data_IF_284909777665
#
_entry.id   IF_284909777665
#
_cell.length_a   1.000
_cell.length_b   1.000
_cell.length_c   1.000
_cell.angle_alpha   90.00
_cell.angle_beta   90.00
_cell.angle_gamma   90.00
#
_symmetry.space_group_name_H-M   'P 1'
#
loop_
_entity.id
_entity.type
_entity.pdbx_description
1 polymer ?
#
# COMPACT_ATOMS: atom_id res chain seq x y z
N UNK A 1 -10.88 1.42 -0.47
CA UNK A 1 -11.70 0.74 0.26
C UNK A 1 -10.39 0.44 1.75
N UNK A 2 -9.44 0.14 1.30
CA UNK A 2 -8.31 -0.54 2.58
C UNK A 2 -7.95 1.32 2.92
N UNK A 3 -6.77 1.77 2.14
CA UNK A 3 -6.28 2.98 2.53
C UNK A 3 -7.33 3.68 3.59
N UNK A 4 -8.65 4.16 3.11
CA UNK A 4 -9.72 4.85 4.07
C UNK A 4 -9.90 4.02 5.75
N UNK A 5 -9.89 2.61 5.32
CA UNK A 5 -9.81 2.03 6.95
C UNK A 5 -8.94 2.51 7.49
N UNK A 6 -7.21 1.95 6.86
CA UNK A 6 -6.04 2.24 7.83
C UNK A 6 -5.13 3.76 8.05
N UNK A 7 -6.53 4.50 7.03
CA UNK A 7 -6.40 5.94 7.71
C UNK A 7 -7.51 6.57 8.99
N UNK A 8 -8.13 5.56 9.01
CA UNK A 8 -9.09 6.00 9.86
C UNK A 8 -9.13 4.83 11.18
N UNK A 9 -7.97 3.78 11.02
CA UNK A 9 -7.39 3.33 12.11
C UNK A 9 -6.05 4.14 13.10
N UNK A 10 -5.67 4.85 11.88
CA UNK A 10 -4.58 5.50 12.70
C UNK A 10 -5.19 6.65 12.98
N UNK A 11 -5.67 7.80 12.61
CA UNK A 11 -6.76 8.59 13.10
C UNK A 11 -7.60 8.56 14.51
N UNK A 12 -8.20 7.07 14.87
CA UNK A 12 -8.59 7.03 15.97
C UNK A 12 -7.50 6.65 17.74
N UNK A 13 -5.99 5.76 16.70
CA UNK A 13 -5.00 5.94 17.38
C UNK A 13 -4.45 7.16 18.24
N UNK A 14 -4.74 7.90 16.93
CA UNK A 14 -3.88 9.06 17.55
C UNK A 14 -4.89 10.15 18.45
N UNK A 15 -6.50 10.13 18.06
CA UNK A 15 -7.30 10.36 19.14
C UNK A 15 -7.56 10.02 20.36
N UNK A 16 -7.17 8.66 20.49
CA UNK A 16 -7.41 8.15 21.97
C UNK A 16 -6.30 8.84 23.52
N UNK A 17 -6.78 8.97 24.25
CA UNK A 17 -5.50 9.59 25.83
C UNK A 17 -4.70 8.94 25.67
N UNK A 18 -4.98 7.38 25.26
CA UNK A 18 -3.47 6.47 25.65
C UNK A 18 -2.75 6.56 24.05
N UNK A 19 -1.61 6.61 24.81
CA UNK A 19 -0.46 6.50 23.83
C UNK A 19 -0.55 5.31 23.33
N UNK A 20 -1.39 4.82 22.42
CA UNK A 20 -0.44 3.86 21.39
C UNK A 20 0.09 3.81 20.67
N UNK A 21 0.59 2.80 20.58
CA UNK A 21 1.95 2.10 19.56
C UNK A 21 1.25 2.32 17.76
N UNK A 22 2.14 3.03 16.67
CA UNK A 22 1.37 3.26 15.79
C UNK A 22 2.50 2.10 15.18
N UNK A 23 1.77 1.85 14.27
CA UNK A 23 2.35 0.62 13.52
C UNK A 23 3.42 0.56 12.71
N UNK A 24 4.57 0.11 12.58
CA UNK A 24 5.51 0.26 11.72
C UNK A 24 5.52 0.94 10.08
N UNK A 25 5.74 1.01 9.26
CA UNK A 25 5.82 1.05 7.82
C UNK A 25 5.74 -0.01 7.07
N UNK A 26 6.73 -0.92 7.69
CA UNK A 26 6.22 -1.86 7.48
C UNK A 26 5.15 -3.06 7.25
N UNK A 27 4.60 -2.86 8.76
CA UNK A 27 3.56 -3.53 9.24
C UNK A 27 2.13 -3.04 7.86
N UNK A 28 2.08 -2.22 8.18
CA UNK A 28 1.28 -1.21 7.25
C UNK A 28 1.36 -1.59 5.66
N UNK A 29 2.65 -2.42 5.16
CA UNK A 29 2.79 -2.66 3.31
C UNK A 29 2.26 -4.47 3.71
N UNK A 30 2.48 -4.73 4.82
CA UNK A 30 2.18 -6.47 5.12
C UNK A 30 0.26 -6.71 4.76
N UNK A 31 -0.11 -6.01 6.14
CA UNK A 31 -1.62 -6.06 6.11
C UNK A 31 -2.22 -5.18 4.39
N UNK A 32 -1.79 -4.15 4.01
CA UNK A 32 -2.29 -4.20 2.54
C UNK A 32 -2.12 -5.57 1.40
N UNK A 33 -1.14 -6.32 1.70
CA UNK A 33 -0.70 -6.97 0.62
C UNK A 33 -1.58 -8.70 1.35
N UNK A 34 -2.24 -8.80 2.26
CA UNK A 34 -2.81 -9.98 2.99
C UNK A 34 -4.39 -9.63 2.69
N UNK A 35 -4.47 -8.40 2.66
CA UNK A 35 -6.32 -7.99 2.57
C UNK A 35 -6.45 -8.21 0.92
N UNK A 36 -5.47 -7.85 0.20
CA UNK A 36 -5.24 -8.74 -1.32
C UNK A 36 -5.37 -9.99 -1.91
N UNK A 37 -4.08 -10.84 -0.87
CA UNK A 37 -3.80 -12.27 -1.06
C UNK A 37 -4.60 -13.18 -0.56
N UNK A 38 -5.42 -12.33 0.23
CA UNK A 38 -6.32 -13.38 1.51
C UNK A 38 -5.22 -13.94 2.94
N UNK A 39 -6.14 -14.91 3.80
CA UNK A 39 -5.96 -15.15 4.47
C UNK A 39 -5.38 -17.31 4.88
N UNK A 40 -4.33 -17.16 3.86
CA UNK A 40 -3.43 -18.21 4.27
C UNK A 40 -1.72 -18.03 4.39
N UNK A 41 -1.37 -19.41 5.41
CA UNK A 41 -0.41 -19.58 5.86
C UNK A 41 0.91 -19.46 4.40
N UNK A 42 0.36 -20.02 3.63
CA UNK A 42 1.04 -20.00 2.27
C UNK A 42 1.25 -18.64 1.67
N UNK A 43 0.11 -17.94 1.27
CA UNK A 43 0.29 -16.69 0.96
C UNK A 43 0.94 -15.39 1.88
N UNK A 44 1.15 -15.78 3.16
CA UNK A 44 2.14 -15.23 3.93
C UNK A 44 3.53 -15.16 3.27
N UNK A 45 3.95 -16.21 2.68
CA UNK A 45 5.27 -16.12 2.17
C UNK A 45 5.33 -15.37 0.80
N UNK A 46 4.55 -15.49 0.45
CA UNK A 46 4.38 -14.16 -1.05
C UNK A 46 4.50 -12.67 -0.74
N UNK A 47 4.15 -12.18 0.47
CA UNK A 47 3.80 -10.80 1.02
C UNK A 47 5.52 -10.83 1.51
N UNK A 48 6.41 -11.23 1.40
CA UNK A 48 8.14 -11.38 1.74
C UNK A 48 8.64 -10.56 0.99
N UNK A 49 9.21 -9.69 0.71
CA UNK A 49 10.09 -9.17 0.51
C UNK A 49 10.89 -9.91 -0.74
N UNK A 50 11.35 -10.90 -0.40
CA UNK A 50 11.86 -11.76 -1.54
C UNK A 50 10.81 -12.44 -2.46
N UNK A 51 9.70 -12.60 -2.56
CA UNK A 51 9.13 -13.28 -2.86
C UNK A 51 7.60 -12.05 -3.78
N UNK A 52 7.87 -10.69 -3.45
CA UNK A 52 7.27 -10.12 -3.77
C UNK A 52 7.13 -9.79 -5.32
N UNK A 53 5.81 -9.52 -6.38
CA UNK A 53 5.61 -9.19 -7.31
C UNK A 53 5.54 -8.09 -7.57
N UNK A 54 6.73 -7.09 -7.79
CA UNK A 54 6.09 -5.70 -7.84
C UNK A 54 5.84 -5.47 -9.23
N UNK A 55 5.90 -6.01 -10.09
CA UNK A 55 5.10 -6.35 -11.59
C UNK A 55 3.65 -6.63 -11.89
N UNK A 56 3.18 -7.25 -11.01
CA UNK A 56 1.92 -7.36 -10.42
C UNK A 56 0.78 -6.40 -10.50
N UNK A 57 -0.04 -5.70 -11.64
CA UNK A 57 -0.74 -4.49 -11.59
C UNK A 57 -1.52 -4.55 -10.54
N UNK A 58 -2.48 -6.26 -10.54
CA UNK A 58 -3.33 -6.29 -9.61
C UNK A 58 -3.18 -6.07 -8.53
N UNK A 59 -1.51 -6.06 -7.80
CA UNK A 59 -1.59 -5.66 -6.27
C UNK A 59 -0.87 -4.21 -6.17
N UNK A 60 -1.70 -3.43 -7.58
CA UNK A 60 -0.99 -1.98 -7.39
C UNK A 60 -2.67 -1.08 -7.95
N UNK A 61 -3.14 -0.21 -6.91
CA UNK A 61 -4.02 0.79 -7.29
C UNK A 61 -3.23 1.71 -7.66
N UNK A 62 -3.06 1.77 -8.77
CA UNK A 62 -1.94 2.89 -9.72
C UNK A 62 -3.19 4.19 -9.82
N UNK A 63 -4.82 3.79 -10.11
CA UNK A 63 -5.78 4.74 -10.01
C UNK A 63 -5.95 5.36 -8.77
N UNK A 64 -5.37 5.13 -7.63
CA UNK A 64 -5.35 5.83 -6.87
C UNK A 64 -5.53 7.63 -7.01
N UNK A 65 -6.50 8.18 -6.62
CA UNK A 65 -6.53 9.58 -6.36
C UNK A 65 -5.15 10.52 -6.18
N UNK A 66 -4.59 9.96 -4.62
CA UNK A 66 -3.21 10.90 -4.03
C UNK A 66 -2.10 10.06 -4.62
N UNK A 67 -2.49 9.56 -5.98
CA UNK A 67 -1.32 9.34 -6.97
C UNK A 67 -1.05 9.32 -7.86
N UNK A 68 -2.11 10.79 -8.02
CA UNK A 68 -2.37 11.35 -9.19
C UNK A 68 -1.37 12.96 -9.67
N UNK A 69 -1.18 13.12 -8.60
CA UNK A 69 0.21 14.18 -8.31
C UNK A 69 1.89 13.58 -8.85
N UNK A 70 2.33 11.94 -8.39
CA UNK A 70 3.28 11.46 -8.45
C UNK A 70 2.98 10.83 -10.06
N UNK A 71 1.79 10.71 -10.85
CA UNK A 71 1.68 9.95 -11.98
C UNK A 71 2.35 11.35 -13.17
N UNK A 72 1.33 12.49 -12.40
CA UNK A 72 0.98 13.57 -13.15
C UNK A 72 3.01 14.56 -13.53
N UNK A 73 3.75 14.23 -12.31
CA UNK A 73 5.11 14.11 -12.27
C UNK A 73 6.26 13.05 -12.89
N UNK A 74 5.52 11.80 -13.31
CA UNK A 74 6.62 10.91 -14.20
C UNK A 74 6.38 10.81 -15.30
N UNK A 75 5.08 11.16 -15.79
CA UNK A 75 4.08 11.82 -17.44
C UNK A 75 5.34 12.70 -17.73
N UNK A 76 5.22 14.11 -16.91
CA UNK A 76 6.03 14.93 -17.34
C UNK A 76 7.74 14.58 -17.37
N UNK A 77 8.33 14.06 -16.60
CA UNK A 77 9.97 13.84 -17.04
C UNK A 77 10.27 12.50 -17.27
N UNK A 78 9.12 11.46 -17.71
CA UNK A 78 9.38 10.45 -18.34
C UNK A 78 8.64 9.38 -19.04
N UNK A 79 7.87 10.51 -19.20
CA UNK A 79 6.56 9.87 -20.54
C UNK A 79 7.39 10.98 -22.07
N UNK A 80 7.54 9.98 -22.94
CA UNK A 80 7.38 8.61 -23.46
C UNK A 80 8.17 8.93 -24.65
N UNK A 81 9.23 7.93 -24.45
CA UNK A 81 10.48 7.52 -26.21
C UNK A 81 9.33 6.36 -26.12
N UNK A 82 8.49 7.44 -27.36
CA UNK A 82 7.98 6.11 -28.42
C UNK A 82 9.23 5.27 -29.11
N UNK A 83 8.62 4.10 -28.76
CA UNK A 83 9.09 2.90 -30.28
C UNK A 83 8.41 2.24 -30.14
#
# INVERSE_FOLDING_TARGET
>A
MICNDFISYVRILTQTPLTLTIPAKKTKIYAYLETLLGDSKSLNELIKEANRKYDNSEHWNLDAEYLVGLKKFLEKNIGSRNE
#
